data_IF_465881533667
#
_entry.id   IF_465881533667
#
_cell.length_a   1.000
_cell.length_b   1.000
_cell.length_c   1.000
_cell.angle_alpha   90.00
_cell.angle_beta   90.00
_cell.angle_gamma   90.00
#
_symmetry.space_group_name_H-M   'P 1'
#
loop_
_entity.id
_entity.type
_entity.pdbx_description
1 polymer ?
#
# COMPACT_ATOMS: atom_id res chain seq x y z
N UNK A 1 25.12 -9.02 -1.13
CA UNK A 1 24.03 -8.36 -1.76
C UNK A 1 23.34 -8.03 -1.17
N UNK A 2 22.76 -6.80 -1.19
CA UNK A 2 21.84 -5.88 -0.30
C UNK A 2 20.50 -5.74 -1.51
N UNK A 3 19.01 -5.54 -0.89
CA UNK A 3 18.45 -5.65 -1.89
C UNK A 3 17.16 -4.09 -0.99
N UNK A 4 16.98 -3.44 -1.90
CA UNK A 4 15.77 -1.81 -1.65
C UNK A 4 14.66 -2.16 -2.16
N UNK A 5 13.92 -2.62 -1.67
CA UNK A 5 12.45 -2.64 -1.87
C UNK A 5 11.63 -1.90 -1.54
N UNK A 6 10.59 -1.20 -2.58
CA UNK A 6 9.36 0.26 -1.78
C UNK A 6 8.54 -1.03 -2.27
N UNK A 7 7.48 -1.29 -1.06
CA UNK A 7 6.86 -1.68 -1.57
C UNK A 7 5.30 -0.63 -1.95
N UNK A 8 5.83 0.25 -3.01
CA UNK A 8 4.64 0.87 -3.53
C UNK A 8 3.69 0.77 -5.00
N UNK A 9 4.31 -0.29 -5.65
CA UNK A 9 4.05 -0.56 -6.42
C UNK A 9 4.00 -1.99 -6.89
N UNK A 10 4.58 -2.84 -6.63
CA UNK A 10 4.75 -4.25 -6.26
C UNK A 10 4.82 -5.26 -5.14
N UNK A 11 3.72 -5.84 -4.73
CA UNK A 11 3.64 -6.79 -3.39
C UNK A 11 5.36 -7.38 -3.78
N UNK A 12 5.64 -7.38 -2.70
CA UNK A 12 6.93 -8.38 -2.49
C UNK A 12 6.27 -9.59 -2.83
N UNK A 13 6.86 -10.55 -3.85
CA UNK A 13 6.05 -12.07 -3.95
C UNK A 13 6.18 -12.51 -2.59
N UNK A 14 5.00 -13.24 -2.37
CA UNK A 14 4.94 -13.69 -0.49
C UNK A 14 6.03 -14.46 -0.41
N UNK A 15 7.21 -15.27 -1.19
CA UNK A 15 8.21 -15.86 -0.73
C UNK A 15 9.33 -14.86 -1.15
N UNK A 16 10.22 -15.19 -0.25
CA UNK A 16 12.18 -14.64 -0.45
C UNK A 16 12.42 -15.54 -1.17
N UNK A 17 13.54 -15.48 -1.99
CA UNK A 17 14.29 -16.34 -2.75
C UNK A 17 15.06 -16.76 -1.52
N UNK A 18 15.21 -18.71 -1.57
CA UNK A 18 16.13 -19.26 -0.80
C UNK A 18 17.14 -18.13 -0.55
N UNK A 19 17.82 -18.63 1.21
CA UNK A 19 19.32 -18.03 1.81
C UNK A 19 18.94 -16.21 1.30
N UNK A 20 17.94 -15.86 1.11
CA UNK A 20 17.50 -14.26 1.67
C UNK A 20 16.25 -13.97 2.79
N UNK A 21 16.65 -12.97 3.30
CA UNK A 21 15.97 -12.38 4.50
C UNK A 21 15.48 -11.02 4.22
N UNK A 22 14.15 -10.54 4.98
CA UNK A 22 14.20 -8.96 5.21
C UNK A 22 14.80 -9.06 6.28
N UNK A 23 15.99 -8.35 6.37
CA UNK A 23 16.67 -7.84 7.48
C UNK A 23 16.92 -6.41 8.15
N UNK A 24 15.89 -5.92 7.64
CA UNK A 24 15.13 -4.41 8.20
C UNK A 24 14.38 -3.61 7.48
N UNK A 25 13.27 -3.14 8.39
CA UNK A 25 12.22 -1.94 7.91
C UNK A 25 12.70 -0.35 8.15
N UNK A 26 12.44 0.26 7.25
CA UNK A 26 12.94 1.90 7.75
C UNK A 26 11.38 2.32 7.94
N UNK A 27 11.45 3.24 8.50
CA UNK A 27 10.46 3.61 9.40
C UNK A 27 8.78 3.95 8.62
N UNK A 28 7.85 3.44 8.77
CA UNK A 28 6.87 3.53 7.82
C UNK A 28 6.34 5.15 7.18
N UNK A 29 6.32 5.51 5.90
CA UNK A 29 6.31 6.28 5.46
C UNK A 29 4.87 6.59 5.07
N UNK A 30 4.17 7.53 4.58
CA UNK A 30 2.41 7.55 4.18
C UNK A 30 1.67 6.51 3.42
N UNK A 31 1.29 5.87 4.01
CA UNK A 31 0.29 4.31 3.68
C UNK A 31 -0.80 4.52 2.51
N UNK A 32 -1.68 6.06 2.90
CA UNK A 32 -2.93 6.56 1.90
C UNK A 32 -2.30 6.10 0.72
N UNK A 33 -3.68 6.28 -0.06
CA UNK A 33 -3.63 6.85 -1.23
C UNK A 33 -4.16 7.86 -1.61
N UNK A 34 -4.17 9.09 -3.15
CA UNK A 34 -4.38 9.91 -3.14
C UNK A 34 -5.35 10.11 -4.41
N UNK A 35 -5.87 10.99 -4.10
CA UNK A 35 -6.56 11.10 -6.04
C UNK A 35 -6.34 13.07 -6.03
N UNK A 36 -5.70 12.44 -7.51
CA UNK A 36 -4.74 13.56 -8.29
C UNK A 36 -5.65 14.11 -9.45
N UNK A 37 -6.39 15.28 -9.32
CA UNK A 37 -6.92 15.97 -10.29
C UNK A 37 -6.03 17.35 -10.60
N UNK A 38 -5.83 17.60 -12.48
CA UNK A 38 -5.85 18.92 -12.84
C UNK A 38 -6.44 19.86 -11.89
N UNK A 39 -5.80 20.86 -11.52
CA UNK A 39 -6.32 22.14 -10.48
C UNK A 39 -7.74 22.35 -11.64
N UNK A 40 -8.75 22.80 -10.72
CA UNK A 40 -10.29 23.55 -11.42
C UNK A 40 -10.92 22.34 -12.29
N UNK A 41 -10.64 21.22 -12.29
CA UNK A 41 -11.21 19.94 -12.43
C UNK A 41 -12.52 19.73 -11.58
N UNK A 42 -13.61 19.76 -12.27
CA UNK A 42 -15.11 19.30 -12.23
C UNK A 42 -15.34 18.28 -12.20
N UNK A 43 -15.82 17.63 -11.84
CA UNK A 43 -16.45 16.17 -11.41
C UNK A 43 -17.39 16.17 -12.45
N UNK A 44 -17.94 15.07 -12.97
CA UNK A 44 -18.53 15.32 -14.22
C UNK A 44 -18.67 13.36 -14.74
N UNK A 45 -20.16 12.99 -14.70
CA UNK A 45 -20.29 11.79 -15.33
C UNK A 45 -19.53 11.60 -16.50
N UNK A 46 -18.81 10.27 -16.32
CA UNK A 46 -18.10 9.17 -17.10
C UNK A 46 -16.77 9.66 -17.04
N UNK A 47 -15.98 10.64 -16.03
CA UNK A 47 -15.02 11.16 -16.28
C UNK A 47 -13.85 10.01 -15.93
N UNK A 48 -12.71 10.08 -16.48
CA UNK A 48 -11.52 9.21 -16.93
C UNK A 48 -10.57 8.84 -15.62
N UNK A 49 -10.53 7.79 -14.43
CA UNK A 49 -9.91 7.95 -13.95
C UNK A 49 -8.25 6.60 -14.24
N UNK A 50 -7.14 7.05 -14.17
CA UNK A 50 -5.91 6.80 -14.47
C UNK A 50 -5.37 5.25 -13.02
N UNK A 51 -5.90 3.94 -13.42
CA UNK A 51 -5.15 3.16 -12.05
C UNK A 51 -4.85 1.89 -12.33
N UNK A 52 -3.71 1.33 -12.34
CA UNK A 52 -3.32 0.14 -12.54
C UNK A 52 -3.91 -0.89 -11.54
N UNK A 53 -3.94 -0.50 -10.71
CA UNK A 53 -4.14 -1.61 -9.50
C UNK A 53 -5.52 -1.48 -9.20
N UNK A 54 -5.74 -3.06 -9.32
CA UNK A 54 -7.69 -3.22 -8.97
C UNK A 54 -7.96 -3.07 -7.79
N UNK A 55 -7.02 -3.10 -6.91
CA UNK A 55 -8.14 -2.60 -5.48
C UNK A 55 -7.93 -1.25 -5.13
N UNK A 56 -7.40 -0.01 -5.83
CA UNK A 56 -7.73 1.50 -6.04
C UNK A 56 -8.88 1.67 -6.85
N UNK A 57 -9.03 0.79 -8.06
CA UNK A 57 -9.92 0.99 -8.92
C UNK A 57 -11.35 0.53 -8.44
N UNK A 58 -11.48 -0.82 -7.67
CA UNK A 58 -12.78 -0.80 -6.68
C UNK A 58 -12.97 -0.18 -5.65
N UNK A 59 -12.46 0.09 -4.86
CA UNK A 59 -12.06 1.65 -3.90
C UNK A 59 -12.90 2.65 -4.21
N UNK A 60 -12.48 3.00 -5.17
CA UNK A 60 -12.64 4.57 -6.19
C UNK A 60 -14.16 4.15 -6.78
N UNK A 61 -14.44 2.81 -7.21
CA UNK A 61 -15.90 2.76 -7.83
C UNK A 61 -17.08 2.75 -6.99
N UNK A 62 -16.85 2.63 -5.92
CA UNK A 62 -17.64 3.10 -4.89
C UNK A 62 -17.80 4.31 -4.19
N UNK A 63 -16.48 5.16 -4.20
CA UNK A 63 -16.51 6.85 -4.02
C UNK A 63 -17.41 7.24 -5.08
N UNK A 64 -16.82 7.16 -6.62
CA UNK A 64 -17.10 7.66 -7.70
C UNK A 64 -17.87 6.43 -8.72
N UNK A 65 -19.06 6.03 -8.74
CA UNK A 65 -19.74 4.97 -9.31
C UNK A 65 -19.33 5.77 -11.19
N UNK A 66 -19.61 6.88 -11.57
CA UNK A 66 -19.96 7.08 -12.60
C UNK A 66 -18.89 7.25 -13.34
N UNK A 67 -17.41 7.15 -13.02
CA UNK A 67 -16.64 7.30 -13.99
C UNK A 67 -15.97 6.00 -14.46
N UNK A 68 -14.80 6.40 -15.50
CA UNK A 68 -14.58 5.48 -16.10
C UNK A 68 -13.52 5.25 -15.57
N UNK A 69 -12.40 4.16 -15.60
CA UNK A 69 -11.17 3.57 -15.17
C UNK A 69 -10.64 2.86 -16.41
N UNK A 70 -9.48 3.84 -16.55
CA UNK A 70 -8.44 3.39 -17.70
C UNK A 70 -6.64 2.91 -16.71
N UNK A 71 -6.74 1.91 -17.74
CA UNK A 71 -5.15 1.50 -16.99
C UNK A 71 -3.91 2.51 -17.66
N UNK A 72 -3.35 2.73 -16.53
CA UNK A 72 -2.26 3.49 -16.46
C UNK A 72 -0.78 3.19 -16.27
N UNK A 73 0.34 3.51 -17.19
CA UNK A 73 1.74 2.65 -16.65
C UNK A 73 2.67 3.46 -16.30
N UNK A 74 3.68 3.71 -16.32
CA UNK A 74 4.44 4.36 -16.06
C UNK A 74 5.40 4.76 -14.62
N UNK A 75 6.35 5.21 -13.97
CA UNK A 75 6.77 5.84 -13.01
C UNK A 75 5.84 7.16 -12.17
N UNK A 76 5.95 7.77 -11.44
CA UNK A 76 4.84 8.79 -11.07
C UNK A 76 5.01 9.97 -11.74
N UNK A 77 6.54 10.08 -12.37
CA UNK A 77 6.02 11.84 -12.86
C UNK A 77 5.21 11.21 -14.71
N UNK A 78 5.46 10.02 -14.89
CA UNK A 78 4.96 9.76 -16.42
C UNK A 78 3.44 9.78 -16.22
N UNK A 79 3.17 9.27 -15.35
CA UNK A 79 1.96 9.54 -14.90
C UNK A 79 1.19 10.80 -14.33
N UNK A 80 1.85 11.84 -14.43
CA UNK A 80 1.21 12.94 -13.89
C UNK A 80 1.45 13.87 -14.87
N UNK A 81 2.31 13.82 -15.79
CA UNK A 81 2.75 14.02 -17.20
C UNK A 81 1.39 14.04 -18.05
N UNK A 82 0.64 12.50 -17.91
CA UNK A 82 -0.31 12.04 -18.57
C UNK A 82 -1.60 12.83 -18.01
N UNK A 83 -1.77 12.98 -16.63
CA UNK A 83 -2.84 13.48 -16.38
C UNK A 83 -2.77 15.08 -16.51
N UNK A 84 -1.74 15.60 -16.55
CA UNK A 84 -1.65 17.29 -17.11
C UNK A 84 -2.08 17.38 -19.05
N UNK A 85 -1.78 16.45 -19.74
CA UNK A 85 -1.63 15.97 -21.16
C UNK A 85 -3.25 16.07 -21.22
N UNK A 86 -4.20 15.46 -20.26
CA UNK A 86 -5.06 15.55 -20.59
C UNK A 86 -6.08 14.35 -21.12
N UNK A 87 -4.50 13.32 -20.96
CA UNK A 87 -5.26 11.37 -21.03
C UNK A 87 -6.08 10.91 -20.12
N UNK A 88 -6.09 11.99 -18.78
CA UNK A 88 -6.79 11.06 -17.80
C UNK A 88 -7.08 12.35 -17.52
N UNK A 89 -8.48 12.19 -16.72
CA UNK A 89 -9.53 13.21 -15.39
C UNK A 89 -9.01 13.36 -14.17
N UNK A 90 -8.65 12.62 -13.91
CA UNK A 90 -7.69 11.76 -12.39
C UNK A 90 -6.62 10.83 -12.68
N UNK A 91 -6.00 10.68 -11.42
CA UNK A 91 -5.45 9.44 -10.67
C UNK A 91 -5.51 9.07 -9.46
N UNK A 92 -5.36 7.55 -9.22
CA UNK A 92 -5.22 7.16 -7.84
C UNK A 92 -3.82 6.78 -7.42
N UNK A 93 -3.53 7.44 -6.83
CA UNK A 93 -1.21 6.80 -6.27
C UNK A 93 -1.70 6.78 -5.18
N UNK A 94 -0.28 6.14 -4.70
CA UNK A 94 0.13 5.88 -3.60
C UNK A 94 0.91 7.60 -3.22
N UNK A 95 0.29 8.11 -2.04
CA UNK A 95 0.68 9.16 -0.98
C UNK A 95 1.97 9.33 -1.25
N UNK A 96 2.96 8.39 -0.36
CA UNK A 96 4.51 7.76 -0.27
C UNK A 96 5.15 7.57 -1.67
N UNK A 97 4.91 7.34 -2.59
CA UNK A 97 5.64 7.84 -4.20
C UNK A 97 5.59 9.52 -4.42
N UNK A 98 4.17 10.13 -4.05
CA UNK A 98 4.38 11.70 -4.33
C UNK A 98 5.52 12.38 -3.47
N UNK A 99 5.18 11.72 -2.34
CA UNK A 99 6.64 12.54 -1.07
C UNK A 99 7.78 12.61 -1.66
N UNK A 100 7.87 11.18 -1.95
CA UNK A 100 9.46 10.73 -2.31
C UNK A 100 10.08 11.65 -3.09
N UNK A 101 9.05 11.70 -4.21
CA UNK A 101 9.19 12.88 -5.68
C UNK A 101 9.69 14.27 -5.44
N UNK A 102 8.55 14.94 -4.26
CA UNK A 102 8.59 16.11 -3.98
C UNK A 102 7.15 16.59 -4.47
N UNK A 103 6.51 15.74 -5.02
CA UNK A 103 5.42 16.14 -5.79
C UNK A 103 3.99 16.32 -5.42
N UNK A 104 4.11 16.55 -4.03
CA UNK A 104 2.87 16.43 -2.96
C UNK A 104 2.38 17.74 -3.42
N UNK A 105 2.76 18.70 -3.83
CA UNK A 105 2.22 20.28 -3.67
C UNK A 105 2.59 20.55 -5.23
N UNK A 106 1.86 20.24 -6.50
CA UNK A 106 2.37 20.72 -7.87
C UNK A 106 1.54 22.26 -8.29
N UNK A 107 1.95 23.15 -8.47
CA UNK A 107 1.11 23.93 -9.22
C UNK A 107 0.23 23.89 -10.27
N UNK A 108 -0.34 23.06 -10.61
CA UNK A 108 -0.78 22.41 -11.97
C UNK A 108 -1.26 21.67 -11.88
N UNK A 109 -1.75 20.72 -10.18
CA UNK A 109 -2.93 19.59 -9.96
C UNK A 109 -2.64 19.89 -8.51
N UNK A 110 -3.89 19.40 -8.37
CA UNK A 110 -4.43 19.18 -6.53
C UNK A 110 -4.39 17.75 -5.97
N UNK A 111 -3.77 17.35 -5.21
CA UNK A 111 -3.97 16.05 -4.34
C UNK A 111 -4.29 15.95 -3.50
N UNK A 112 -5.47 15.16 -3.03
CA UNK A 112 -6.49 14.91 -2.10
C UNK A 112 -6.25 13.50 -1.36
N UNK A 113 -6.32 13.68 -0.30
CA UNK A 113 -5.63 12.14 0.25
C UNK A 113 -7.16 11.41 0.48
N UNK A 114 -7.70 10.23 0.48
CA UNK A 114 -8.30 9.55 0.74
C UNK A 114 -8.27 8.78 2.33
N UNK A 115 -9.46 8.99 3.07
CA UNK A 115 -9.48 8.43 4.12
C UNK A 115 -8.74 6.60 4.05
N UNK A 116 -8.04 6.64 5.00
CA UNK A 116 -7.58 4.92 4.95
C UNK A 116 -8.75 3.85 5.63
N UNK A 117 -9.32 4.21 6.52
CA UNK A 117 -10.15 3.61 7.11
C UNK A 117 -11.24 2.91 6.14
N UNK A 118 -12.04 4.09 4.76
CA UNK A 118 -12.58 3.85 4.35
C UNK A 118 -11.90 3.70 2.34
N UNK A 119 -10.61 3.36 2.24
CA UNK A 119 -10.03 3.09 1.54
C UNK A 119 -8.55 2.91 1.74
N UNK A 120 -8.84 1.45 2.60
CA UNK A 120 -7.75 0.50 2.68
C UNK A 120 -6.47 0.68 1.68
N UNK A 121 -5.36 1.27 2.08
CA UNK A 121 -3.87 0.92 1.35
C UNK A 121 -3.54 -0.66 0.64
N UNK A 122 -3.09 -0.74 0.34
CA UNK A 122 -2.03 -2.36 0.25
C UNK A 122 -1.22 -2.48 0.70
N UNK A 123 -1.51 -4.24 1.61
CA UNK A 123 -0.39 -4.55 2.31
C UNK A 123 0.94 -4.19 2.13
N UNK A 124 1.29 -3.51 3.74
CA UNK A 124 3.12 -3.35 3.53
C UNK A 124 3.34 -1.66 2.98
N UNK A 125 2.02 -0.64 2.08
CA UNK A 125 2.23 0.20 1.45
C UNK A 125 3.19 1.39 2.72
N UNK A 126 3.73 2.34 1.59
CA UNK A 126 4.64 3.63 2.59
C UNK A 126 5.96 2.63 3.44
N UNK A 127 6.06 1.04 3.43
CA UNK A 127 7.14 0.60 3.84
C UNK A 127 8.35 0.22 2.82
N UNK A 128 9.63 0.60 3.74
CA UNK A 128 10.79 0.30 2.78
C UNK A 128 11.36 -0.91 3.42
N UNK A 129 11.70 -2.21 2.41
CA UNK A 129 11.99 -2.83 3.25
C UNK A 129 13.38 -3.74 2.46
N UNK A 130 14.51 -4.12 3.46
CA UNK A 130 15.73 -4.29 3.02
C UNK A 130 16.00 -6.04 2.83
N UNK A 131 16.10 -6.11 2.07
CA UNK A 131 16.39 -7.74 2.29
C UNK A 131 18.11 -8.03 1.99
N UNK A 132 18.69 -8.80 2.47
CA UNK A 132 20.17 -9.56 2.42
C UNK A 132 20.06 -10.97 2.64
N UNK A 133 21.66 -11.33 2.69
CA UNK A 133 21.60 -13.15 2.71
C UNK A 133 21.26 -13.13 4.24
N UNK A 134 20.50 -14.29 4.68
CA UNK A 134 20.46 -14.69 5.90
C UNK A 134 21.68 -15.20 6.96
N UNK A 135 21.97 -14.60 8.20
CA UNK A 135 22.34 -14.81 8.83
C UNK A 135 24.13 -14.54 8.81
N UNK A 136 23.83 -13.37 7.80
CA UNK A 136 25.25 -12.83 7.93
C UNK A 136 25.62 -11.44 8.68
N UNK A 137 26.81 -11.09 8.40
CA UNK A 137 27.25 -10.36 9.42
C UNK A 137 26.11 -8.54 9.18
N UNK A 138 25.89 -8.28 7.74
CA UNK A 138 25.43 -7.66 7.19
C UNK A 138 23.64 -7.58 7.57
N UNK A 139 23.11 -8.42 7.93
CA UNK A 139 21.96 -8.45 8.53
C UNK A 139 21.89 -8.32 9.46
N UNK A 140 23.10 -8.34 10.23
CA UNK A 140 22.50 -8.24 11.74
C UNK A 140 22.98 -6.62 11.87
N UNK A 141 24.27 -6.28 11.25
CA UNK A 141 24.25 -4.78 11.33
C UNK A 141 22.39 -4.24 10.86
N UNK A 142 21.93 -4.51 9.90
CA UNK A 142 20.84 -3.98 9.25
C UNK A 142 19.68 -4.03 10.36
N UNK A 143 19.75 -5.45 11.19
CA UNK A 143 18.37 -5.26 11.95
C UNK A 143 18.56 -4.54 13.20
N UNK A 144 19.56 -3.59 13.31
CA UNK A 144 19.93 -2.70 14.52
C UNK A 144 19.36 -1.47 14.35
N UNK A 145 19.14 -1.42 12.49
CA UNK A 145 18.38 0.75 11.98
C UNK A 145 17.16 -0.27 11.50
N UNK A 146 16.54 -1.36 11.84
CA UNK A 146 15.06 -1.82 11.48
C UNK A 146 14.37 -1.23 12.85
N UNK A 147 12.94 -0.86 12.20
CA UNK A 147 12.15 0.32 13.20
C UNK A 147 10.85 -0.82 13.73
N UNK A 148 11.19 -1.15 15.01
CA UNK A 148 10.27 -2.38 15.11
C UNK A 148 9.15 -2.45 15.06
N UNK A 149 8.51 -0.93 15.44
CA UNK A 149 6.71 -1.11 15.01
C UNK A 149 6.39 -1.10 13.45
N UNK A 150 7.41 -0.55 12.62
CA UNK A 150 6.88 -1.19 11.20
C UNK A 150 7.40 -2.45 11.12
N UNK A 151 8.34 -3.56 11.48
CA UNK A 151 8.72 -4.75 11.15
C UNK A 151 7.35 -5.44 11.77
N UNK A 152 7.02 -4.90 12.97
CA UNK A 152 5.79 -5.72 13.33
C UNK A 152 4.36 -5.54 12.56
N UNK A 153 4.24 -4.52 11.78
CA UNK A 153 3.15 -4.16 10.78
C UNK A 153 3.16 -4.59 9.48
N UNK A 154 4.57 -5.07 9.59
CA UNK A 154 4.91 -5.51 7.82
C UNK A 154 4.71 -6.59 8.07
N UNK A 155 5.59 -7.61 9.25
CA UNK A 155 4.82 -9.37 9.41
C UNK A 155 3.72 -9.78 9.40
N UNK A 156 2.73 -8.85 9.75
CA UNK A 156 1.49 -8.69 10.15
C UNK A 156 0.56 -8.53 8.79
N UNK A 157 1.25 -7.63 8.22
CA UNK A 157 0.35 -7.56 6.80
C UNK A 157 0.91 -8.56 5.40
N UNK A 158 1.74 -8.68 5.80
CA UNK A 158 2.18 -9.92 4.81
C UNK A 158 1.69 -11.35 5.09
N UNK A 159 1.21 -11.71 6.69
CA UNK A 159 0.44 -12.78 6.85
C UNK A 159 -0.71 -12.60 6.09
N UNK A 160 -1.47 -11.52 6.11
CA UNK A 160 -2.83 -11.52 5.40
C UNK A 160 -2.35 -11.88 4.19
N UNK A 161 -1.16 -11.59 2.88
CA UNK A 161 -1.42 -11.70 1.84
C UNK A 161 -0.89 -13.60 1.89
N UNK A 162 -0.11 -13.78 2.57
CA UNK A 162 -0.13 -15.14 3.06
C UNK A 162 -1.01 -15.91 3.26
N UNK A 163 -1.88 -15.74 3.93
CA UNK A 163 -3.41 -16.46 4.63
C UNK A 163 -4.27 -16.39 2.94
N UNK A 164 -4.34 -15.56 2.79
CA UNK A 164 -5.15 -15.62 1.29
C UNK A 164 -4.51 -16.35 -0.11
N UNK A 165 -3.42 -16.11 0.29
CA UNK A 165 -2.91 -16.93 -1.32
C UNK A 165 -2.74 -15.77 -2.17
N UNK A 166 -3.32 -14.45 -1.67
CA UNK A 166 -2.56 -13.09 -2.68
C UNK A 166 -1.20 -12.79 -3.56
N UNK A 167 -1.69 -12.56 -4.35
CA UNK A 167 -1.10 -12.35 -5.44
C UNK A 167 -0.50 -10.70 -5.66
N UNK A 168 -0.15 -10.17 -6.77
CA UNK A 168 -0.34 -8.76 -7.48
C UNK A 168 -1.60 -8.35 -8.32
N UNK A 169 -2.34 -9.40 -8.34
CA UNK A 169 -4.25 -9.36 -9.40
C UNK A 169 -4.95 -9.53 -7.82
N UNK A 170 -4.97 -9.42 -6.89
CA UNK A 170 -5.33 -9.56 -5.51
C UNK A 170 -5.90 -8.23 -4.92
N UNK A 171 -7.49 -7.70 -5.23
CA UNK A 171 -7.46 -6.47 -4.60
C UNK A 171 -7.41 -6.82 -3.00
N UNK A 172 -5.60 -6.86 -2.19
CA UNK A 172 -6.08 -7.01 -0.71
C UNK A 172 -5.67 -5.71 -0.81
N UNK A 173 -6.72 -4.77 0.36
CA UNK A 173 -6.63 -4.10 1.15
C UNK A 173 -6.32 -3.90 2.36
N UNK A 174 -4.96 -3.95 3.10
CA UNK A 174 -5.03 -3.69 5.13
C UNK A 174 -3.58 -2.90 5.43
N UNK A 175 -4.21 -2.94 6.62
CA UNK A 175 -3.08 -1.55 7.37
C UNK A 175 -3.12 -2.04 8.63
N UNK A 176 -1.97 -2.45 9.25
CA UNK A 176 -1.50 -2.54 10.43
C UNK A 176 -1.37 -1.26 11.54
N UNK A 177 -1.47 -1.32 12.65
CA UNK A 177 -0.94 0.14 13.57
C UNK A 177 -0.73 -0.28 15.10
N UNK A 178 0.32 -0.35 15.33
CA UNK A 178 1.19 -0.68 16.75
C UNK A 178 0.85 0.38 17.62
N UNK A 179 0.12 0.28 18.97
CA UNK A 179 0.31 1.37 20.05
C UNK A 179 0.23 0.32 21.54
N UNK A 180 0.79 1.33 22.38
CA UNK A 180 0.90 0.48 23.45
C UNK A 180 0.97 -1.07 23.64
N UNK A 181 1.80 -1.58 22.99
CA UNK A 181 2.29 -2.84 23.31
C UNK A 181 0.72 -3.49 22.48
N UNK A 182 -0.10 -3.01 21.66
CA UNK A 182 -1.69 -3.80 21.05
C UNK A 182 -0.74 -3.56 19.71
N UNK A 183 -1.58 -4.46 18.96
CA UNK A 183 -1.97 -4.66 17.46
C UNK A 183 -2.73 -4.17 16.56
N UNK A 184 -3.37 -3.33 15.67
CA UNK A 184 -5.12 -3.16 15.54
C UNK A 184 -4.74 -3.49 14.35
N UNK A 185 -4.98 -4.31 13.40
CA UNK A 185 -5.22 -4.77 12.18
C UNK A 185 -6.59 -4.58 11.25
N UNK A 186 -6.70 -3.77 10.07
CA UNK A 186 -7.92 -4.00 9.29
C UNK A 186 -7.92 -4.56 7.62
N UNK A 187 -8.50 -5.19 7.51
CA UNK A 187 -8.48 -5.58 5.63
C UNK A 187 -9.80 -5.84 5.23
N UNK A 188 -9.67 -5.75 3.99
CA UNK A 188 -10.51 -6.23 3.16
C UNK A 188 -9.71 -7.30 2.26
N UNK A 189 -10.42 -8.06 1.39
CA UNK A 189 -9.56 -9.58 0.84
C UNK A 189 -10.21 -8.86 -1.01
N UNK A 190 -11.68 -8.00 -1.05
CA UNK A 190 -12.58 -7.73 -2.14
C UNK A 190 -13.10 -6.34 -2.22
N UNK A 191 -12.46 -5.38 -1.73
CA UNK A 191 -12.37 -4.03 -1.39
C UNK A 191 -13.97 -3.79 -0.99
N UNK A 192 -14.88 -5.06 -0.68
CA UNK A 192 -16.14 -4.82 -0.55
C UNK A 192 -16.30 -4.95 1.22
N UNK A 193 -16.26 -6.06 1.79
CA UNK A 193 -16.54 -5.73 3.51
C UNK A 193 -15.02 -5.92 3.87
N UNK A 194 -15.11 -4.55 4.86
CA UNK A 194 -13.76 -4.62 5.81
C UNK A 194 -14.38 -5.08 6.97
N UNK A 195 -13.11 -6.03 7.45
CA UNK A 195 -12.97 -6.59 9.05
C UNK A 195 -11.98 -5.87 10.27
N UNK A 196 -11.89 -5.75 10.86
CA UNK A 196 -10.80 -4.97 12.08
C UNK A 196 -11.23 -6.00 13.28
N UNK A 197 -9.84 -5.77 14.23
CA UNK A 197 -9.52 -6.34 15.39
C UNK A 197 -8.65 -5.89 15.72
N UNK A 198 -8.49 -5.78 17.21
CA UNK A 198 -7.10 -5.32 17.62
C UNK A 198 -6.20 -6.27 19.26
N UNK A 199 -5.09 -6.86 19.30
CA UNK A 199 -4.95 -8.15 20.18
C UNK A 199 -3.64 -7.62 20.61
N UNK A 200 -2.55 -8.68 21.20
CA UNK A 200 -1.37 -8.09 21.97
C UNK A 200 -1.07 -8.34 20.75
N UNK A 201 0.34 -7.35 20.54
CA UNK A 201 1.31 -7.84 19.99
C UNK A 201 2.14 -9.39 19.61
N UNK A 202 2.11 -9.83 20.05
CA UNK A 202 3.06 -11.14 20.37
C UNK A 202 1.54 -11.92 19.89
N UNK A 203 0.24 -11.78 19.55
CA UNK A 203 -0.28 -12.52 19.23
C UNK A 203 -1.08 -11.90 17.44
N UNK A 204 -0.36 -11.14 17.18
CA UNK A 204 -0.50 -10.33 15.64
C UNK A 204 -0.42 -11.47 14.37
N UNK A 205 0.12 -12.44 14.47
CA UNK A 205 -0.16 -13.16 13.20
C UNK A 205 -1.55 -14.32 13.28
N UNK A 206 -1.96 -14.89 14.85
CA UNK A 206 -3.03 -15.05 15.05
C UNK A 206 -4.30 -14.36 14.43
N UNK A 207 -4.40 -13.06 15.12
CA UNK A 207 -5.38 -11.94 14.87
C UNK A 207 -4.99 -11.93 13.00
N UNK A 208 -4.15 -11.69 12.60
CA UNK A 208 -3.93 -11.41 11.20
C UNK A 208 -5.07 -13.09 10.44
N UNK A 209 -4.47 -14.48 10.95
CA UNK A 209 -5.00 -15.46 10.66
C UNK A 209 -6.81 -15.29 11.07
N UNK A 210 -7.26 -15.02 12.21
CA UNK A 210 -8.59 -14.54 12.70
C UNK A 210 -9.26 -14.05 11.64
N UNK A 211 -8.55 -12.70 11.08
CA UNK A 211 -9.73 -11.78 10.60
C UNK A 211 -9.66 -12.37 8.82
N UNK A 212 -8.67 -13.13 8.70
CA UNK A 212 -8.89 -13.77 7.15
C UNK A 212 -10.03 -14.61 7.03
N UNK A 213 -9.95 -15.69 7.74
CA UNK A 213 -11.48 -16.56 7.95
C UNK A 213 -12.59 -15.69 8.28
N UNK A 214 -12.43 -14.53 8.99
CA UNK A 214 -13.91 -13.98 9.55
C UNK A 214 -14.42 -13.02 7.84
N UNK A 215 -13.35 -12.99 6.58
CA UNK A 215 -13.97 -12.09 5.78
C UNK A 215 -13.99 -13.60 3.92
N UNK A 216 -13.49 -14.61 4.09
CA UNK A 216 -13.63 -15.94 3.55
C UNK A 216 -15.37 -16.31 3.51
#
# INVERSE_FOLDING_TARGET
VVLIHTLLQRSLTTKIADGLEISAVLPRGSYGDVFVTRNNFEIKDGFIIGTGSLRRKLFAEKIYPNAKFKDIRGNVDTRLKKLLNGEYDALVLAKAGLERLDLCNGEDYTVTPFDADEFLPAPCQGIVAIESRKNSEVSKMLAEISDKNTMLSFETERQVLHSLNADCSTPVGAISKVENDRITLSLSADCKKTVSGTDEISNRIKLAKRLVSEIE
#
